data_IF_317747739938
#
_entry.id   IF_317747739938
#
_cell.length_a   1.000
_cell.length_b   1.000
_cell.length_c   1.000
_cell.angle_alpha   90.00
_cell.angle_beta   90.00
_cell.angle_gamma   90.00
#
_symmetry.space_group_name_H-M   'P 1'
#
loop_
_entity.id
_entity.type
_entity.pdbx_description
1 polymer ?
#
# COMPACT_ATOMS: atom_id res chain seq x y z
N UNK A 1 13.94 21.56 4.62
CA UNK A 1 13.77 20.07 4.02
C UNK A 1 12.77 19.11 4.24
N UNK A 2 12.75 18.77 3.11
CA UNK A 2 11.45 18.48 2.19
C UNK A 2 11.50 16.60 2.90
N UNK A 3 10.56 15.92 3.47
CA UNK A 3 10.71 14.69 4.22
C UNK A 3 10.19 13.79 2.78
N UNK A 4 10.88 12.90 2.78
CA UNK A 4 11.10 11.96 1.67
C UNK A 4 9.91 10.30 2.34
N UNK A 5 9.50 9.55 1.56
CA UNK A 5 8.83 8.38 1.73
C UNK A 5 9.12 7.45 0.99
N UNK A 6 8.61 6.44 1.57
CA UNK A 6 8.47 4.85 0.92
C UNK A 6 7.20 4.24 0.81
N UNK A 7 7.22 3.33 0.29
CA UNK A 7 6.06 2.38 0.56
C UNK A 7 6.66 0.98 0.83
N UNK A 8 6.41 0.63 1.88
CA UNK A 8 6.79 -0.95 1.97
C UNK A 8 5.21 -1.87 2.15
N UNK A 9 5.90 -3.10 1.91
CA UNK A 9 5.12 -4.58 1.74
C UNK A 9 5.65 -5.18 2.83
N UNK A 10 4.28 -6.06 3.64
CA UNK A 10 4.56 -6.86 4.46
C UNK A 10 3.68 -7.78 4.35
N UNK A 11 4.14 -9.03 4.90
CA UNK A 11 3.47 -10.28 4.73
C UNK A 11 4.22 -11.59 5.98
N UNK A 12 3.53 -12.62 5.82
CA UNK A 12 3.91 -14.05 6.58
C UNK A 12 4.43 -14.34 5.75
N UNK A 13 5.46 -15.50 6.27
CA UNK A 13 6.54 -16.49 5.67
C UNK A 13 5.79 -17.24 4.86
N UNK A 14 4.54 -17.58 5.21
CA UNK A 14 3.82 -18.53 4.11
C UNK A 14 3.33 -17.77 2.75
N UNK A 15 3.16 -16.71 2.87
CA UNK A 15 2.71 -15.82 1.30
C UNK A 15 4.01 -15.29 0.94
N UNK A 16 4.97 -14.95 1.55
CA UNK A 16 6.28 -14.60 1.31
C UNK A 16 7.12 -15.42 0.18
N UNK A 17 7.07 -16.81 0.63
CA UNK A 17 7.62 -17.75 -0.24
C UNK A 17 7.12 -18.24 -1.53
N UNK A 18 5.23 -18.06 -1.67
CA UNK A 18 4.95 -18.10 -3.12
C UNK A 18 4.71 -16.89 -3.37
N UNK A 19 4.99 -15.68 -3.27
CA UNK A 19 4.76 -13.96 -3.60
C UNK A 19 6.06 -13.98 -4.65
N UNK A 20 6.02 -14.04 -5.71
CA UNK A 20 7.07 -13.40 -6.78
C UNK A 20 7.75 -12.06 -5.91
N UNK A 21 7.08 -11.23 -6.00
CA UNK A 21 6.90 -9.74 -4.98
C UNK A 21 7.96 -9.95 -3.84
N UNK A 22 7.66 -10.57 -3.02
CA UNK A 22 8.22 -10.61 -2.14
C UNK A 22 9.84 -11.46 -1.73
N UNK A 23 9.85 -12.62 -2.88
CA UNK A 23 10.60 -13.11 -3.06
C UNK A 23 11.28 -13.99 -1.72
N UNK A 24 10.76 -14.37 -0.74
CA UNK A 24 10.70 -15.34 0.69
C UNK A 24 11.26 -14.29 1.70
N UNK A 25 10.94 -12.66 1.32
CA UNK A 25 11.54 -11.92 2.22
C UNK A 25 9.50 -11.35 3.14
N UNK A 26 9.70 -11.11 4.48
CA UNK A 26 8.27 -10.69 5.18
C UNK A 26 7.98 -9.17 4.96
N UNK A 27 9.26 -8.33 4.36
CA UNK A 27 9.37 -7.42 4.77
C UNK A 27 10.24 -6.55 3.22
N UNK A 28 9.17 -6.08 2.34
CA UNK A 28 10.45 -5.14 0.96
C UNK A 28 9.88 -4.04 1.01
N UNK A 29 10.93 -3.22 0.29
CA UNK A 29 10.30 -1.79 0.18
C UNK A 29 10.07 -1.63 -1.43
N UNK A 30 8.74 -1.45 -1.83
CA UNK A 30 8.23 -1.55 -3.26
C UNK A 30 8.58 -0.04 -3.82
N UNK A 31 8.61 1.02 -3.42
CA UNK A 31 9.28 2.28 -4.19
C UNK A 31 9.49 2.96 -3.02
N UNK A 32 10.74 3.73 -3.31
CA UNK A 32 11.46 4.16 -2.57
C UNK A 32 12.06 5.96 -2.70
N UNK A 33 12.43 7.16 -2.05
CA UNK A 33 12.54 8.73 -2.43
C UNK A 33 11.35 9.67 -2.85
N UNK A 34 10.16 9.10 -2.58
CA UNK A 34 9.05 9.73 -2.91
C UNK A 34 8.94 11.25 -1.83
N UNK A 35 8.04 12.11 -2.38
CA UNK A 35 7.23 13.19 -1.72
C UNK A 35 5.66 12.25 -1.28
N UNK A 36 5.42 12.91 -0.22
CA UNK A 36 4.58 12.40 -0.04
C UNK A 36 3.20 11.93 -1.08
N UNK A 37 2.83 13.24 -1.99
CA UNK A 37 1.89 13.17 -2.84
C UNK A 37 2.35 12.34 -4.02
N UNK A 38 3.63 11.59 -4.06
CA UNK A 38 3.93 10.68 -4.84
C UNK A 38 3.69 9.34 -4.35
N UNK A 39 3.85 9.28 -2.82
CA UNK A 39 3.49 8.22 -1.92
C UNK A 39 2.52 7.75 -2.62
N UNK A 40 1.40 8.85 -2.02
CA UNK A 40 -0.13 8.30 -1.97
C UNK A 40 -0.55 8.12 -3.97
N UNK A 41 -0.15 8.48 -4.38
CA UNK A 41 -0.79 8.32 -6.17
C UNK A 41 0.10 6.98 -6.51
N UNK A 42 1.45 6.53 -5.97
CA UNK A 42 1.71 5.13 -6.39
C UNK A 42 1.36 4.51 -5.27
N UNK A 43 0.74 4.76 -4.34
CA UNK A 43 -0.23 3.34 -3.28
C UNK A 43 -1.72 3.13 -3.53
N UNK A 44 -2.56 4.53 -4.24
CA UNK A 44 -3.39 4.24 -4.96
C UNK A 44 -3.37 3.72 -6.36
N UNK A 45 -2.29 3.57 -7.31
CA UNK A 45 -1.94 2.45 -8.34
C UNK A 45 -1.95 1.45 -7.35
N UNK A 46 -1.02 0.93 -7.01
CA UNK A 46 -1.23 -0.79 -6.01
C UNK A 46 -2.63 -1.03 -5.83
N UNK A 47 -2.44 0.02 -4.74
CA UNK A 47 -4.58 -0.42 -4.61
C UNK A 47 -5.08 -1.27 -5.82
N UNK A 48 -5.16 0.18 -6.63
CA UNK A 48 -6.51 -0.81 -8.13
C UNK A 48 -6.10 -1.62 -8.77
N UNK A 49 -4.21 -1.83 -9.15
CA UNK A 49 -3.97 -3.56 -9.34
C UNK A 49 -4.44 -4.58 -8.30
N UNK A 50 -4.01 -4.43 -7.31
CA UNK A 50 -4.77 -5.29 -6.44
C UNK A 50 -6.08 -6.13 -6.34
N UNK A 51 -6.65 -4.53 -6.13
CA UNK A 51 -8.63 -5.12 -6.15
C UNK A 51 -9.44 -4.75 -7.61
N UNK A 52 -8.42 -4.84 -8.66
CA UNK A 52 -8.59 -4.68 -10.29
C UNK A 52 -9.90 -3.65 -10.25
N UNK A 53 -9.47 -2.49 -9.96
CA UNK A 53 -10.09 -0.39 -9.93
C UNK A 53 -9.57 0.17 -10.88
N UNK A 54 -10.46 0.77 -10.87
CA UNK A 54 -9.63 2.28 -12.13
C UNK A 54 -9.89 3.83 -11.06
N UNK A 55 -10.05 3.38 -9.99
CA UNK A 55 -10.41 4.92 -9.47
C UNK A 55 -9.06 5.46 -9.28
N UNK A 56 -9.58 7.18 -9.28
CA UNK A 56 -8.92 8.40 -9.56
C UNK A 56 -8.29 8.95 -8.46
N UNK A 57 -9.01 8.66 -6.84
CA UNK A 57 -8.41 9.52 -5.56
C UNK A 57 -8.90 8.10 -4.92
N UNK A 58 -8.38 8.01 -3.78
CA UNK A 58 -8.16 6.99 -2.73
C UNK A 58 -9.77 7.33 -2.02
N UNK A 59 -10.93 8.76 -2.02
CA UNK A 59 -11.61 8.60 -1.16
C UNK A 59 -12.69 7.35 -2.00
N UNK A 60 -13.01 7.46 -3.64
CA UNK A 60 -13.38 6.33 -4.33
C UNK A 60 -13.09 4.74 -4.09
N UNK A 61 -11.77 4.94 -4.19
CA UNK A 61 -11.24 3.79 -4.01
C UNK A 61 -12.08 3.23 -2.91
N UNK A 62 -11.73 3.53 -1.15
CA UNK A 62 -12.53 3.35 -0.51
C UNK A 62 -13.94 3.02 -0.31
N UNK A 63 -14.39 3.87 -0.93
CA UNK A 63 -16.20 3.61 -1.36
C UNK A 63 -16.47 2.19 -1.92
N UNK A 64 -15.60 2.36 -3.23
CA UNK A 64 -15.59 1.13 -4.42
C UNK A 64 -15.41 -0.20 -3.22
N UNK A 65 -14.86 -0.26 -2.50
CA UNK A 65 -14.03 -1.08 -1.21
C UNK A 65 -14.62 -1.90 -0.61
N UNK A 66 -15.83 -1.18 0.33
CA UNK A 66 -16.71 -1.48 1.46
C UNK A 66 -17.46 -2.59 1.25
N UNK A 67 -17.81 -2.67 0.43
CA UNK A 67 -18.27 -4.25 0.29
C UNK A 67 -17.36 -5.53 0.19
N UNK A 68 -16.12 -5.30 0.44
CA UNK A 68 -15.36 -6.46 0.36
C UNK A 68 -14.75 -6.55 1.45
N UNK A 69 -15.05 -7.92 2.25
CA UNK A 69 -15.52 -7.91 3.69
C UNK A 69 -13.89 -8.22 4.53
N UNK A 70 -12.51 -8.57 3.60
CA UNK A 70 -11.29 -8.56 3.92
C UNK A 70 -10.34 -7.12 3.49
N UNK A 71 -11.27 -6.15 3.23
CA UNK A 71 -10.60 -4.79 2.59
C UNK A 71 -9.94 -3.95 4.14
N UNK A 72 -9.06 -3.72 4.41
CA UNK A 72 -9.04 -2.56 5.40
C UNK A 72 -7.85 -2.21 4.96
N UNK A 73 -8.24 -0.46 4.92
CA UNK A 73 -7.82 0.86 4.23
C UNK A 73 -7.59 1.92 5.37
N UNK A 74 -6.91 2.58 5.70
CA UNK A 74 -6.50 3.59 6.32
C UNK A 74 -5.73 4.73 5.95
N UNK A 75 -6.03 6.18 6.22
CA UNK A 75 -5.26 7.67 6.16
C UNK A 75 -4.95 7.79 7.57
N UNK A 76 -3.89 8.01 7.82
CA UNK A 76 -3.50 8.95 8.76
C UNK A 76 -3.44 10.34 8.84
N UNK A 77 -3.52 10.53 10.32
CA UNK A 77 -3.52 12.58 10.41
C UNK A 77 -2.47 13.25 9.43
N UNK A 78 -0.86 12.35 9.40
CA UNK A 78 0.10 12.76 8.68
C UNK A 78 -0.22 12.65 6.99
N UNK A 79 -1.01 12.37 6.43
CA UNK A 79 -1.52 11.87 4.98
C UNK A 79 -1.15 10.67 4.76
N UNK A 80 -0.13 9.71 5.38
CA UNK A 80 0.24 8.60 5.19
C UNK A 80 -0.78 7.54 5.04
N UNK A 81 -1.03 6.42 4.37
CA UNK A 81 -1.96 5.29 3.83
C UNK A 81 -1.71 4.21 4.05
N UNK A 82 -2.38 3.48 4.47
CA UNK A 82 -2.49 1.38 4.24
C UNK A 82 -3.29 0.91 3.61
N UNK A 83 -2.72 -0.04 3.44
CA UNK A 83 -3.77 -1.02 3.00
C UNK A 83 -3.72 -2.33 3.42
N UNK A 84 -4.71 -3.34 3.50
CA UNK A 84 -4.63 -4.80 3.57
C UNK A 84 -4.82 -5.33 2.30
N UNK A 85 -4.08 -6.53 1.94
CA UNK A 85 -4.75 -7.71 0.52
C UNK A 85 -4.51 -8.52 0.36
N UNK A 86 -5.33 -9.45 0.97
CA UNK A 86 -5.14 -10.70 1.25
C UNK A 86 -3.66 -11.37 1.72
N UNK A 87 -3.79 -11.02 3.17
CA UNK A 87 -2.88 -11.69 3.99
C UNK A 87 -1.15 -10.79 3.76
N UNK A 88 -1.48 -9.59 2.87
CA UNK A 88 -0.47 -8.32 2.94
C UNK A 88 -0.93 -7.23 3.20
N UNK A 89 0.41 -6.09 3.59
CA UNK A 89 0.40 -5.26 4.20
C UNK A 89 0.89 -4.22 2.97
N UNK A 90 0.27 -3.10 2.72
CA UNK A 90 0.95 -1.97 1.79
C UNK A 90 1.03 -0.71 2.61
N UNK A 91 2.31 -0.10 2.85
CA UNK A 91 2.12 1.22 4.06
C UNK A 91 2.73 2.65 3.17
N UNK A 92 2.83 4.02 3.49
CA UNK A 92 3.79 5.04 3.21
C UNK A 92 3.97 4.65 4.86
N UNK A 93 5.00 5.08 4.29
CA UNK A 93 6.33 5.27 5.65
C UNK A 93 7.00 6.19 5.43
N UNK A 94 7.25 6.99 6.50
CA UNK A 94 8.78 8.31 5.94
C UNK A 94 9.90 7.84 6.23
N UNK A 95 10.93 7.91 5.20
CA UNK A 95 12.26 7.94 5.34
C UNK A 95 13.00 8.39 6.06
N UNK A 96 14.27 7.93 7.06
CA UNK A 96 14.45 8.52 7.57
C UNK A 96 16.25 8.82 7.64
#
# INVERSE_FOLDING_TARGET
MEKKFKIIGRTNGWIAARDSQFNGKTEIDVEKNLTLKEAQNELLRIFNKCFELDCKNWGIAVIATKSRVFCAYKTHDDGTRCFDYDGRTFSIEEEE
#
